data_IF_033264252267
#
_entry.id   IF_033264252267
#
_cell.length_a   1.000
_cell.length_b   1.000
_cell.length_c   1.000
_cell.angle_alpha   90.00
_cell.angle_beta   90.00
_cell.angle_gamma   90.00
#
_symmetry.space_group_name_H-M   'P 1'
#
loop_
_entity.id
_entity.type
_entity.pdbx_description
1 polymer ?
#
# COMPACT_ATOMS: atom_id res chain seq x y z
N UNK A 1 14.86 -2.67 5.34
CA UNK A 1 16.77 -3.23 4.87
C UNK A 1 16.76 -3.61 2.93
N UNK A 2 17.87 -3.87 3.15
CA UNK A 2 18.55 -3.40 1.62
C UNK A 2 17.47 -4.80 0.78
N UNK A 3 17.20 -5.82 1.31
CA UNK A 3 16.79 -6.88 0.72
C UNK A 3 15.18 -6.39 0.77
N UNK A 4 14.56 -5.71 1.19
CA UNK A 4 13.33 -5.45 1.29
C UNK A 4 12.66 -4.36 -0.15
N UNK A 5 14.14 -3.31 0.05
CA UNK A 5 14.04 -2.26 -1.55
C UNK A 5 14.21 -2.91 -2.40
N UNK A 6 15.11 -4.18 -2.53
CA UNK A 6 15.17 -4.77 -3.69
C UNK A 6 14.11 -5.51 -3.98
N UNK A 7 13.24 -6.00 -3.04
CA UNK A 7 12.02 -7.30 -3.61
C UNK A 7 11.30 -5.84 -4.08
N UNK A 8 10.97 -4.79 -3.52
CA UNK A 8 10.06 -3.29 -4.15
C UNK A 8 10.26 -3.38 -5.34
N UNK A 9 11.42 -2.87 -5.54
CA UNK A 9 12.53 -2.53 -6.62
C UNK A 9 11.85 -3.71 -7.91
N UNK A 10 12.22 -4.75 -7.60
CA UNK A 10 11.83 -5.91 -8.85
C UNK A 10 10.34 -5.87 -9.23
N UNK A 11 9.54 -5.95 -8.17
CA UNK A 11 8.30 -5.95 -7.99
C UNK A 11 7.65 -4.75 -8.99
N UNK A 12 8.15 -3.34 -9.14
CA UNK A 12 7.87 -2.58 -9.52
C UNK A 12 7.92 -2.38 -11.46
N UNK A 13 9.89 -3.10 -11.11
CA UNK A 13 10.08 -3.53 -12.62
C UNK A 13 9.00 -4.35 -13.68
N UNK A 14 8.68 -5.24 -12.67
CA UNK A 14 7.72 -6.97 -13.11
C UNK A 14 6.48 -5.70 -13.64
N UNK A 15 5.79 -5.04 -12.42
CA UNK A 15 4.49 -4.20 -13.06
C UNK A 15 4.78 -3.87 -14.18
N UNK A 16 5.85 -2.93 -14.58
CA UNK A 16 6.15 -1.32 -15.64
C UNK A 16 6.22 -2.97 -16.84
N UNK A 17 6.96 -3.93 -17.03
CA UNK A 17 6.88 -4.75 -17.89
C UNK A 17 5.88 -5.87 -18.30
N UNK A 18 4.89 -5.50 -16.86
CA UNK A 18 3.47 -6.29 -17.61
C UNK A 18 2.39 -5.17 -18.16
N UNK A 19 2.31 -3.83 -18.09
CA UNK A 19 1.85 -3.02 -18.75
C UNK A 19 2.25 -2.38 -19.95
N UNK A 20 3.69 -2.75 -20.26
CA UNK A 20 4.24 -2.62 -21.85
C UNK A 20 3.69 -3.96 -22.87
N UNK A 21 3.62 -5.36 -22.27
CA UNK A 21 3.06 -6.13 -22.57
C UNK A 21 0.86 -6.48 -22.93
N UNK A 22 0.43 -5.19 -22.57
CA UNK A 22 -0.86 -4.69 -22.34
C UNK A 22 -1.88 -5.34 -21.74
N UNK A 23 -0.90 -6.33 -20.03
CA UNK A 23 -1.31 -6.56 -19.22
C UNK A 23 -1.62 -5.42 -17.28
N UNK A 24 -2.50 -6.14 -17.16
CA UNK A 24 -3.17 -5.14 -15.69
C UNK A 24 -2.27 -5.89 -14.74
N UNK A 25 -1.72 -4.81 -13.70
CA UNK A 25 -1.54 -5.27 -12.45
C UNK A 25 -1.87 -4.50 -11.35
N UNK A 26 -2.40 -5.83 -9.74
CA UNK A 26 -2.42 -5.24 -9.06
C UNK A 26 -1.58 -5.97 -7.47
N UNK A 27 -0.75 -4.58 -6.80
CA UNK A 27 0.01 -4.77 -6.20
C UNK A 27 -1.19 -5.07 -4.58
N UNK A 28 -0.74 -6.09 -3.73
CA UNK A 28 -1.31 -6.94 -2.64
C UNK A 28 -0.58 -6.74 -1.45
N UNK A 29 -1.03 -5.69 -0.88
CA UNK A 29 -0.21 -5.29 0.55
C UNK A 29 -1.00 -6.53 1.62
N UNK A 30 -2.24 -7.00 1.18
CA UNK A 30 -2.77 -7.72 2.22
C UNK A 30 -2.30 -8.85 1.83
N UNK A 31 -1.37 -9.72 1.22
CA UNK A 31 -0.53 -10.85 2.12
C UNK A 31 -0.23 -10.50 3.18
N UNK A 32 0.25 -9.77 3.72
CA UNK A 32 0.99 -9.50 5.20
C UNK A 32 -0.32 -9.84 6.15
N UNK A 33 -1.76 -9.85 6.04
CA UNK A 33 -2.76 -10.31 6.66
C UNK A 33 -2.50 -11.53 7.52
N UNK A 34 -1.58 -12.55 6.54
CA UNK A 34 -1.34 -13.63 7.23
C UNK A 34 -0.22 -14.27 6.51
N UNK A 35 0.86 -13.81 7.39
CA UNK A 35 2.52 -14.59 7.09
C UNK A 35 2.66 -15.65 7.26
N UNK A 36 2.11 -16.26 8.53
CA UNK A 36 2.57 -17.65 9.01
C UNK A 36 2.05 -18.59 7.51
N UNK A 37 0.44 -18.34 7.06
CA UNK A 37 0.09 -19.21 6.39
C UNK A 37 0.61 -19.15 4.93
N UNK A 38 1.27 -17.67 4.48
CA UNK A 38 2.40 -17.45 3.55
C UNK A 38 3.56 -18.07 3.79
N UNK A 39 4.01 -18.27 4.26
CA UNK A 39 5.15 -19.09 4.11
C UNK A 39 5.23 -20.40 4.61
N UNK A 40 3.96 -21.16 4.86
CA UNK A 40 3.97 -22.46 4.83
C UNK A 40 3.20 -23.10 3.68
N UNK A 41 2.40 -22.14 3.06
CA UNK A 41 1.65 -22.42 1.49
C UNK A 41 2.77 -22.51 0.51
N UNK A 42 4.09 -21.63 0.57
CA UNK A 42 5.13 -21.18 -0.06
C UNK A 42 6.03 -22.09 0.46
N UNK A 43 6.25 -22.71 1.43
CA UNK A 43 6.69 -23.46 2.08
C UNK A 43 8.96 -22.74 1.50
N UNK A 44 8.55 -21.49 2.26
CA UNK A 44 9.83 -20.28 2.51
C UNK A 44 10.33 -21.10 3.13
N UNK A 45 11.91 -21.02 2.78
CA UNK A 45 12.99 -21.09 3.94
C UNK A 45 13.36 -20.10 4.99
N UNK A 46 13.96 -20.51 6.18
CA UNK A 46 14.38 -19.47 6.94
C UNK A 46 15.48 -18.41 6.24
N UNK A 47 15.18 -17.23 6.74
CA UNK A 47 15.95 -15.75 6.31
C UNK A 47 15.11 -15.35 5.23
N UNK A 48 13.87 -16.04 4.75
CA UNK A 48 12.75 -15.63 3.44
C UNK A 48 11.76 -14.81 4.04
N UNK A 49 10.95 -13.89 3.85
CA UNK A 49 9.69 -13.31 4.36
C UNK A 49 9.25 -12.43 3.16
N UNK A 50 7.82 -12.60 2.97
CA UNK A 50 7.03 -11.90 1.97
C UNK A 50 7.18 -10.47 2.52
N UNK A 51 7.50 -9.34 1.51
CA UNK A 51 7.24 -8.24 1.17
C UNK A 51 6.19 -7.63 0.41
N UNK A 52 5.53 -8.22 -0.38
CA UNK A 52 4.77 -7.95 -1.61
C UNK A 52 4.35 -8.60 -2.19
N UNK A 53 2.94 -8.65 -2.69
CA UNK A 53 2.36 -9.76 -3.70
C UNK A 53 2.36 -8.68 -5.00
N UNK A 54 2.23 -9.49 -6.05
CA UNK A 54 1.79 -8.58 -7.82
C UNK A 54 0.48 -9.73 -8.51
N UNK A 55 -0.69 -8.93 -8.41
CA UNK A 55 -1.06 -10.23 -9.48
C UNK A 55 -1.18 -9.29 -10.94
N UNK A 56 -0.99 -10.02 -11.85
CA UNK A 56 -1.20 -9.56 -13.04
C UNK A 56 -1.68 -10.45 -13.90
N UNK A 57 -2.60 -10.12 -14.78
CA UNK A 57 -3.42 -10.92 -15.61
C UNK A 57 -4.52 -9.98 -16.83
N UNK A 58 -4.74 -9.99 -17.31
CA UNK A 58 -5.73 -9.90 -18.70
C UNK A 58 -7.04 -8.59 -18.26
N UNK A 59 -7.03 -7.68 -18.23
CA UNK A 59 -8.02 -6.46 -17.65
C UNK A 59 -9.44 -7.02 -18.19
N UNK A 60 -10.34 -6.85 -17.52
CA UNK A 60 -11.01 -7.61 -17.92
C UNK A 60 -12.19 -6.31 -17.44
N UNK A 61 -11.91 -5.27 -16.92
CA UNK A 61 -11.79 -3.58 -16.63
C UNK A 61 -11.66 -2.61 -17.25
N UNK A 62 -12.12 -1.74 -17.11
CA UNK A 62 -11.76 -0.11 -17.41
C UNK A 62 -12.05 1.09 -17.39
N UNK A 63 -11.65 0.68 -15.37
CA UNK A 63 -12.01 1.72 -14.67
C UNK A 63 -11.35 3.24 -14.56
N UNK A 64 -12.29 4.35 -14.01
CA UNK A 64 -11.68 5.65 -14.23
C UNK A 64 -10.49 5.84 -12.96
N UNK A 65 -9.54 6.46 -13.44
CA UNK A 65 -8.48 6.75 -12.79
C UNK A 65 -8.99 7.17 -11.33
N UNK A 66 -8.62 6.43 -10.24
CA UNK A 66 -8.73 6.89 -8.51
C UNK A 66 -7.60 7.80 -8.08
N UNK A 67 -8.38 8.82 -8.00
CA UNK A 67 -7.75 10.33 -7.87
C UNK A 67 -6.73 10.25 -6.55
N UNK A 68 -5.54 11.04 -7.08
CA UNK A 68 -4.35 11.10 -5.78
C UNK A 68 -4.25 12.32 -5.60
N UNK A 69 -3.43 12.19 -4.17
CA UNK A 69 -3.52 13.46 -3.18
C UNK A 69 -2.65 14.86 -4.08
N UNK A 70 -2.96 16.05 -4.12
CA UNK A 70 -2.50 16.96 -4.61
C UNK A 70 -1.03 16.85 -4.85
N UNK A 71 -0.13 17.23 -5.55
CA UNK A 71 1.14 17.58 -5.40
C UNK A 71 1.79 18.55 -4.42
N UNK A 72 1.03 19.46 -4.33
CA UNK A 72 1.07 20.40 -3.20
C UNK A 72 1.52 19.77 -1.58
N UNK A 73 0.71 18.62 -1.03
CA UNK A 73 0.73 17.90 -0.50
C UNK A 73 2.10 16.46 -0.39
N UNK A 74 2.15 16.52 -1.44
CA UNK A 74 3.43 15.44 -1.54
C UNK A 74 4.53 16.00 -2.19
N UNK A 75 4.58 16.77 -2.33
CA UNK A 75 6.29 17.19 -2.65
C UNK A 75 6.78 18.65 -2.62
N UNK A 76 7.84 18.54 -1.66
CA UNK A 76 8.06 20.32 -1.15
C UNK A 76 9.26 19.95 -1.95
N UNK A 77 10.02 21.50 -1.99
CA UNK A 77 10.87 22.04 -2.29
C UNK A 77 12.15 22.18 -1.30
N UNK A 78 13.23 21.32 -1.48
CA UNK A 78 14.36 21.63 -0.55
C UNK A 78 14.49 21.28 1.00
N UNK A 79 13.25 21.35 1.51
CA UNK A 79 12.54 20.79 2.70
C UNK A 79 11.59 20.53 3.31
N UNK A 80 10.93 19.37 4.13
CA UNK A 80 9.74 19.17 4.62
C UNK A 80 9.26 20.69 5.28
N UNK A 81 7.66 21.16 4.86
CA UNK A 81 6.97 22.18 5.36
C UNK A 81 7.09 22.07 7.26
N UNK A 82 7.85 23.58 8.08
CA UNK A 82 7.34 23.21 9.37
C UNK A 82 6.39 23.26 9.22
N UNK A 83 5.40 23.50 8.87
CA UNK A 83 3.61 24.34 9.31
C UNK A 83 2.95 22.74 8.34
N UNK A 84 2.95 21.48 9.20
CA UNK A 84 2.18 20.61 8.77
C UNK A 84 0.52 20.88 8.66
N UNK A 85 -0.34 22.15 9.27
CA UNK A 85 -1.26 22.60 9.41
C UNK A 85 -1.77 22.75 7.78
N UNK A 86 -1.09 23.70 7.42
CA UNK A 86 -1.24 24.63 6.02
C UNK A 86 -1.09 22.98 5.19
N UNK A 87 -0.47 22.41 4.92
CA UNK A 87 -0.59 20.78 4.32
C UNK A 87 -2.05 20.58 4.59
N UNK A 88 -2.33 19.86 5.74
CA UNK A 88 -3.61 19.19 5.93
C UNK A 88 -4.82 20.04 5.37
N UNK A 89 -4.70 21.61 5.47
CA UNK A 89 -6.33 22.36 5.02
C UNK A 89 -6.32 21.86 3.90
N UNK A 90 -6.20 21.67 3.06
CA UNK A 90 -6.41 20.78 1.49
C UNK A 90 -6.59 19.49 1.54
N UNK A 91 -6.65 18.84 3.29
CA UNK A 91 -7.60 17.57 2.53
C UNK A 91 -8.95 17.41 2.70
N UNK A 92 -9.74 18.22 2.89
CA UNK A 92 -10.97 18.42 3.17
C UNK A 92 -11.62 17.81 1.53
N UNK A 93 -10.69 19.00 0.49
CA UNK A 93 -11.11 18.95 -1.10
C UNK A 93 -11.10 17.31 -1.71
N UNK A 94 -9.54 16.61 -1.05
CA UNK A 94 -9.31 16.08 -1.40
C UNK A 94 -10.18 14.87 -1.16
N UNK A 95 -10.62 14.78 0.28
CA UNK A 95 -12.00 13.66 1.02
C UNK A 95 -12.58 13.78 0.08
N UNK A 96 -13.33 14.89 -0.28
CA UNK A 96 -14.65 14.86 -1.38
C UNK A 96 -14.51 14.31 -2.79
N UNK A 97 -13.24 14.52 -3.33
CA UNK A 97 -13.07 13.94 -4.32
C UNK A 97 -12.68 12.16 -4.42
N UNK A 98 -12.44 11.78 -3.16
CA UNK A 98 -12.32 10.16 -3.19
C UNK A 98 -13.49 10.16 -2.73
N UNK A 99 -14.39 10.17 -1.96
CA UNK A 99 -15.87 10.34 -1.63
C UNK A 99 -16.47 10.45 -3.07
N UNK A 100 -16.71 11.48 -4.17
CA UNK A 100 -17.21 11.17 -5.31
C UNK A 100 -17.07 10.02 -6.59
N UNK A 101 -15.71 9.98 -6.28
CA UNK A 101 -14.75 8.80 -6.82
C UNK A 101 -15.49 7.52 -6.50
N UNK A 102 -15.86 6.84 -5.53
CA UNK A 102 -15.83 5.77 -4.83
C UNK A 102 -17.99 5.70 -5.01
N UNK A 103 -18.26 6.97 -4.79
CA UNK A 103 -19.76 6.69 -4.66
C UNK A 103 -19.96 6.42 -6.55
N UNK A 104 -19.58 6.87 -7.38
CA UNK A 104 -20.13 6.94 -8.78
C UNK A 104 -19.28 5.22 -8.80
N UNK A 105 -18.65 4.70 -8.50
CA UNK A 105 -18.00 3.24 -8.22
C UNK A 105 -19.03 1.94 -7.74
N UNK A 106 -19.73 2.56 -6.71
CA UNK A 106 -20.28 1.63 -5.70
C UNK A 106 -21.08 2.16 -5.04
N UNK A 107 -22.52 2.70 -5.82
CA UNK A 107 -23.64 3.38 -5.01
C UNK A 107 -24.17 2.51 -4.12
N UNK A 108 -24.27 1.36 -3.83
CA UNK A 108 -24.95 0.37 -2.70
C UNK A 108 -23.58 0.42 -1.69
N UNK A 109 -23.04 0.72 -1.69
CA UNK A 109 -21.81 0.80 -0.48
C UNK A 109 -20.53 1.83 -0.25
N UNK A 110 -21.43 2.67 0.35
CA UNK A 110 -20.63 4.33 0.74
C UNK A 110 -19.46 3.46 1.61
N UNK A 111 -18.25 4.67 1.05
CA UNK A 111 -17.09 4.06 1.54
C UNK A 111 -16.39 5.45 2.14
N UNK A 112 -15.90 5.54 3.28
CA UNK A 112 -15.14 6.68 4.09
C UNK A 112 -14.62 7.77 3.26
N UNK A 113 -14.67 9.09 3.81
CA UNK A 113 -13.41 9.90 3.56
C UNK A 113 -12.17 9.38 3.16
N UNK A 114 -11.12 9.74 2.84
CA UNK A 114 -9.93 9.59 2.93
C UNK A 114 -9.17 9.90 4.59
N UNK A 115 -9.78 10.75 4.66
CA UNK A 115 -9.36 11.02 6.07
C UNK A 115 -9.75 10.07 7.10
N UNK A 116 -11.10 9.61 7.09
CA UNK A 116 -11.78 8.90 8.28
C UNK A 116 -11.12 7.18 7.95
N UNK A 117 -10.91 6.81 6.53
CA UNK A 117 -10.04 5.99 6.53
C UNK A 117 -8.90 5.77 7.06
N UNK A 118 -8.30 6.50 6.80
CA UNK A 118 -6.58 6.91 7.67
C UNK A 118 -6.39 7.00 8.92
N UNK A 119 -7.72 7.72 9.84
CA UNK A 119 -8.05 8.01 11.32
C UNK A 119 -8.18 6.19 11.81
N UNK A 120 -9.52 5.38 11.00
CA UNK A 120 -10.05 4.08 11.52
C UNK A 120 -8.83 3.20 11.61
N UNK A 121 -7.47 3.47 10.48
CA UNK A 121 -6.33 2.66 10.40
C UNK A 121 -5.72 2.66 11.37
N UNK A 122 -5.09 4.35 11.83
CA UNK A 122 -4.60 4.48 12.54
C UNK A 122 -4.61 4.27 14.44
N UNK A 123 -6.00 4.01 14.41
CA UNK A 123 -6.73 3.84 15.76
C UNK A 123 -6.55 1.71 15.65
N UNK A 124 -6.72 1.16 14.80
CA UNK A 124 -6.14 -0.25 14.80
C UNK A 124 -4.83 -0.47 15.35
N UNK A 125 -5.04 -1.15 16.63
CA UNK A 125 -3.98 -1.57 17.22
C UNK A 125 -3.20 -2.43 16.45
N UNK A 126 -2.44 -2.36 14.90
CA UNK A 126 -1.53 -3.14 14.53
C UNK A 126 -0.03 -2.78 14.81
N UNK A 127 0.08 -3.76 15.80
CA UNK A 127 1.30 -3.87 17.04
C UNK A 127 2.25 -4.16 16.01
N UNK A 128 3.36 -3.16 15.57
CA UNK A 128 4.14 -3.52 15.20
C UNK A 128 5.24 -4.60 15.42
N UNK A 129 4.98 -4.65 16.11
CA UNK A 129 5.64 -6.07 17.36
C UNK A 129 5.17 -7.48 16.39
N UNK A 130 3.78 -7.66 16.51
CA UNK A 130 3.17 -8.94 15.32
C UNK A 130 4.03 -9.02 13.82
N UNK A 131 4.86 -7.61 13.20
CA UNK A 131 5.26 -7.69 12.09
C UNK A 131 6.53 -8.11 12.59
N UNK A 132 7.32 -7.17 13.30
CA UNK A 132 9.13 -8.10 13.83
C UNK A 132 8.59 -9.36 14.21
N UNK A 133 7.84 -9.82 15.38
CA UNK A 133 7.86 -11.30 15.71
C UNK A 133 7.88 -12.14 14.45
N UNK A 134 7.06 -11.62 13.53
CA UNK A 134 6.97 -12.64 12.33
C UNK A 134 8.20 -13.34 11.71
N UNK A 135 8.58 -12.09 11.61
CA UNK A 135 10.45 -11.85 10.86
C UNK A 135 11.13 -12.27 12.03
N UNK A 136 10.94 -12.16 13.32
CA UNK A 136 12.29 -12.71 13.87
C UNK A 136 12.39 -14.32 14.23
N UNK A 137 10.94 -15.00 13.93
CA UNK A 137 10.46 -16.15 13.71
C UNK A 137 11.20 -16.84 12.25
N UNK A 138 11.11 -15.78 11.54
CA UNK A 138 11.73 -16.32 10.04
C UNK A 138 13.66 -16.40 10.25
N UNK A 139 14.43 -16.52 11.33
CA UNK A 139 15.55 -15.88 12.07
C UNK A 139 16.07 -14.82 11.87
N UNK A 140 15.27 -13.67 11.23
CA UNK A 140 15.95 -12.23 11.60
C UNK A 140 16.21 -11.68 12.60
N UNK A 141 17.06 -11.27 13.06
CA UNK A 141 17.58 -10.66 13.94
C UNK A 141 17.27 -8.92 13.99
N UNK A 142 16.71 -8.64 14.61
CA UNK A 142 15.74 -6.92 14.50
C UNK A 142 16.50 -6.31 16.02
N UNK A 143 17.20 -7.02 16.27
CA UNK A 143 17.82 -6.44 17.95
C UNK A 143 19.44 -5.41 17.70
N UNK A 144 19.87 -5.12 16.29
CA UNK A 144 20.68 -4.83 16.34
C UNK A 144 21.21 -3.57 15.60
#
# INVERSE_FOLDING_TARGET
>A
TQAQNDAVLALHAMETAAYSLGLGCVILGSLLNNIPGLIDVLNLPEYTYPVLGLAIGKPDQNPTVKPRMPRTMQFFENTYPADADGVLDQLPAFDEEVHRYYDLRQADRPVDAFSDQVATISQQDVSHQTLLDKAAAQGFRLDQ
#
